data_IF_331044019065
#
_entry.id   IF_331044019065
#
_cell.length_a   1.000
_cell.length_b   1.000
_cell.length_c   1.000
_cell.angle_alpha   90.00
_cell.angle_beta   90.00
_cell.angle_gamma   90.00
#
_symmetry.space_group_name_H-M   'P 1'
#
loop_
_entity.id
_entity.type
_entity.pdbx_description
1 polymer ?
#
# COMPACT_ATOMS: atom_id res chain seq x y z
N UNK A 1 -45.03 13.01 19.44
CA UNK A 1 -44.32 13.17 18.22
C UNK A 1 -43.24 13.66 17.67
N UNK A 2 -42.39 13.91 18.51
CA UNK A 2 -41.21 14.55 18.74
C UNK A 2 -39.65 13.70 18.73
N UNK A 3 -40.40 12.30 18.27
CA UNK A 3 -38.76 11.42 18.53
C UNK A 3 -37.99 11.26 17.16
N UNK A 4 -38.78 11.70 15.79
CA UNK A 4 -38.13 11.77 14.51
C UNK A 4 -37.42 13.11 14.21
N UNK A 5 -38.15 13.67 14.56
CA UNK A 5 -37.28 15.25 13.95
C UNK A 5 -35.86 15.47 14.79
N UNK A 6 -35.54 14.87 15.89
CA UNK A 6 -34.18 14.97 16.40
C UNK A 6 -33.30 14.43 15.89
N UNK A 7 -33.35 13.28 15.01
CA UNK A 7 -32.91 12.09 14.53
C UNK A 7 -32.06 12.90 13.44
N UNK A 8 -32.91 13.55 12.44
CA UNK A 8 -33.25 13.79 11.14
C UNK A 8 -32.01 15.14 11.18
N UNK A 9 -32.32 16.13 12.14
CA UNK A 9 -30.80 17.27 12.71
C UNK A 9 -30.02 16.87 12.77
N UNK A 10 -29.62 15.86 13.40
CA UNK A 10 -28.41 15.50 14.12
C UNK A 10 -27.20 14.71 12.73
N UNK A 11 -28.51 13.53 11.74
CA UNK A 11 -27.56 13.65 10.05
C UNK A 11 -27.71 14.65 9.78
N UNK A 12 -28.46 15.40 9.58
CA UNK A 12 -27.86 17.12 8.56
C UNK A 12 -26.53 17.44 9.27
N UNK A 13 -26.40 17.45 10.63
CA UNK A 13 -24.98 18.07 11.34
C UNK A 13 -23.96 17.66 10.88
N UNK A 14 -23.61 16.42 10.95
CA UNK A 14 -22.84 15.44 10.41
C UNK A 14 -22.79 15.59 8.52
N UNK A 15 -23.56 16.15 8.17
CA UNK A 15 -23.12 15.26 6.89
C UNK A 15 -22.51 17.24 6.56
N UNK A 16 -22.69 18.06 7.23
CA UNK A 16 -21.65 19.27 7.28
C UNK A 16 -20.35 19.37 7.45
N UNK A 17 -19.80 18.09 8.22
CA UNK A 17 -18.11 18.10 8.43
C UNK A 17 -17.79 17.94 7.36
N UNK A 18 -18.28 17.49 5.95
CA UNK A 18 -17.17 17.29 4.82
C UNK A 18 -16.11 18.35 4.90
N UNK A 19 -14.87 18.07 5.61
CA UNK A 19 -13.73 19.32 6.09
C UNK A 19 -13.50 19.76 4.58
N UNK A 20 -14.13 20.65 4.21
CA UNK A 20 -13.43 21.87 2.55
C UNK A 20 -12.02 21.23 2.70
N UNK A 21 -11.30 20.93 2.21
CA UNK A 21 -9.78 20.69 1.83
C UNK A 21 -9.03 21.55 0.99
N UNK A 22 -9.06 22.65 2.05
CA UNK A 22 -8.55 23.93 1.77
C UNK A 22 -7.04 23.63 0.92
N UNK A 23 -7.22 24.18 -0.50
CA UNK A 23 -5.84 23.75 -1.02
C UNK A 23 -4.70 24.48 -0.31
N UNK A 24 -3.97 24.09 -0.02
CA UNK A 24 -2.55 24.13 1.30
C UNK A 24 -2.27 25.20 -0.04
N UNK A 25 -2.42 26.49 0.55
CA UNK A 25 -1.54 27.52 -0.33
C UNK A 25 -0.58 27.63 -0.08
N UNK A 26 0.36 26.66 -0.23
CA UNK A 26 2.12 26.65 0.12
C UNK A 26 2.88 27.30 -0.77
N UNK A 27 3.17 28.58 -1.22
CA UNK A 27 4.01 28.75 -2.15
C UNK A 27 5.68 28.81 -1.66
N UNK A 28 5.80 27.54 -2.45
CA UNK A 28 7.24 26.70 -2.21
C UNK A 28 7.63 27.97 -2.98
N UNK A 29 8.59 29.05 -3.22
CA UNK A 29 9.43 29.56 -3.62
C UNK A 29 11.08 28.76 -3.39
N UNK A 30 11.41 28.45 -4.78
CA UNK A 30 12.51 28.01 -4.68
C UNK A 30 13.35 29.07 -4.57
N UNK A 31 14.61 28.70 -3.28
CA UNK A 31 15.71 29.42 -3.12
C UNK A 31 16.64 29.37 -4.27
N UNK A 32 16.69 28.81 -5.08
CA UNK A 32 17.72 28.53 -6.35
C UNK A 32 16.50 28.62 -7.69
N UNK A 33 17.22 29.27 -9.05
CA UNK A 33 16.30 29.19 -9.99
C UNK A 33 16.34 27.64 -10.19
N UNK A 34 15.56 26.66 -10.50
CA UNK A 34 15.82 25.35 -11.00
C UNK A 34 16.35 25.77 -12.60
N UNK A 35 17.97 25.17 -12.10
CA UNK A 35 18.74 24.53 -13.41
C UNK A 35 18.77 22.92 -13.77
N UNK A 36 17.39 22.80 -15.09
CA UNK A 36 17.73 21.52 -15.35
C UNK A 36 18.83 20.84 -15.42
N UNK A 37 19.03 19.17 -15.03
CA UNK A 37 19.94 18.63 -14.70
C UNK A 37 19.93 18.26 -16.67
N UNK A 38 20.88 18.55 -16.74
CA UNK A 38 21.97 18.32 -18.28
C UNK A 38 20.98 16.78 -19.00
N UNK A 39 20.30 16.94 -19.76
CA UNK A 39 19.43 15.65 -19.92
C UNK A 39 20.34 14.90 -20.48
N UNK A 40 21.47 13.84 -19.98
CA UNK A 40 21.61 12.97 -20.87
C UNK A 40 20.63 12.61 -22.23
N UNK A 41 21.48 12.25 -23.36
CA UNK A 41 20.58 11.82 -24.59
C UNK A 41 20.03 10.71 -24.33
N UNK A 42 18.90 10.45 -24.77
CA UNK A 42 18.34 9.09 -24.30
C UNK A 42 19.38 7.98 -24.81
N UNK A 43 20.14 7.66 -24.00
CA UNK A 43 20.61 6.05 -24.74
C UNK A 43 19.57 4.66 -24.46
N UNK A 44 19.31 4.22 -25.33
CA UNK A 44 18.71 3.17 -25.43
C UNK A 44 19.30 1.99 -24.59
N UNK A 45 19.07 1.60 -23.37
CA UNK A 45 19.71 1.27 -22.51
C UNK A 45 19.65 -0.34 -23.66
N UNK A 46 20.83 -1.06 -24.20
CA UNK A 46 20.88 -2.08 -24.94
C UNK A 46 19.79 -3.31 -24.28
N UNK A 47 18.64 -3.38 -25.51
CA UNK A 47 17.49 -4.24 -25.44
C UNK A 47 17.49 -5.57 -24.84
N UNK A 48 17.56 -5.56 -23.25
CA UNK A 48 17.23 -6.99 -22.56
C UNK A 48 16.38 -7.62 -23.69
N UNK A 49 16.81 -8.85 -23.36
CA UNK A 49 15.96 -9.71 -24.28
C UNK A 49 14.98 -9.86 -24.33
N UNK A 50 14.51 -10.00 -25.45
CA UNK A 50 12.83 -10.26 -25.77
C UNK A 50 11.87 -10.67 -24.52
N UNK A 51 10.69 -10.58 -24.32
CA UNK A 51 10.07 -10.95 -23.19
C UNK A 51 10.10 -12.02 -22.78
N UNK A 52 10.72 -12.40 -21.81
CA UNK A 52 10.68 -13.64 -21.11
C UNK A 52 9.75 -14.39 -21.18
N UNK A 53 9.63 -15.46 -21.38
CA UNK A 53 8.59 -16.53 -21.60
C UNK A 53 8.33 -16.66 -19.66
N UNK A 54 8.35 -16.09 -19.05
CA UNK A 54 8.55 -16.13 -16.91
C UNK A 54 7.20 -15.38 -16.81
N UNK A 55 6.49 -16.49 -16.22
CA UNK A 55 5.30 -16.19 -15.72
C UNK A 55 5.72 -15.12 -14.52
N UNK A 56 4.39 -14.37 -14.37
CA UNK A 56 4.61 -13.28 -13.47
C UNK A 56 5.05 -13.29 -11.55
N UNK A 57 5.53 -14.50 -11.41
CA UNK A 57 5.16 -14.98 -10.25
C UNK A 57 6.98 -15.04 -10.32
N UNK A 58 7.56 -15.47 -11.43
CA UNK A 58 9.12 -15.68 -11.61
C UNK A 58 9.49 -14.15 -11.14
N UNK A 59 9.04 -13.12 -12.01
CA UNK A 59 9.78 -11.82 -11.44
C UNK A 59 9.70 -11.12 -9.70
N UNK A 60 8.57 -12.03 -9.35
CA UNK A 60 8.64 -11.69 -8.09
C UNK A 60 9.86 -12.35 -7.22
N UNK A 61 10.04 -14.00 -7.08
CA UNK A 61 11.05 -14.47 -6.76
C UNK A 61 12.54 -14.08 -7.14
N UNK A 62 12.62 -13.50 -8.29
CA UNK A 62 13.87 -12.73 -8.60
C UNK A 62 14.22 -11.58 -7.24
N UNK A 63 13.45 -10.99 -6.72
CA UNK A 63 13.48 -9.94 -6.33
C UNK A 63 13.47 -10.01 -4.25
N UNK A 64 12.61 -10.74 -4.39
CA UNK A 64 11.96 -11.51 -2.75
C UNK A 64 12.26 -13.11 -2.96
N UNK A 65 13.58 -13.66 -2.83
CA UNK A 65 14.45 -14.71 -3.26
C UNK A 65 13.87 -15.41 -1.35
N UNK A 66 14.05 -17.08 -1.79
CA UNK A 66 13.07 -17.77 -0.04
C UNK A 66 13.75 -17.16 0.83
N UNK A 67 15.31 -17.21 0.58
CA UNK A 67 16.19 -17.00 1.79
C UNK A 67 15.70 -15.45 2.43
N UNK A 68 15.56 -14.43 1.91
CA UNK A 68 14.94 -13.00 1.89
C UNK A 68 13.80 -13.50 2.48
N UNK A 69 12.67 -13.89 2.16
CA UNK A 69 11.59 -14.58 2.87
C UNK A 69 11.62 -14.87 4.11
N UNK A 70 12.36 -15.81 3.97
CA UNK A 70 12.98 -16.87 5.46
C UNK A 70 13.27 -15.83 6.53
N UNK A 71 14.02 -14.80 5.91
CA UNK A 71 14.62 -14.18 7.29
C UNK A 71 13.38 -13.14 7.69
N UNK A 72 12.92 -12.61 6.70
CA UNK A 72 11.81 -12.00 7.10
C UNK A 72 10.90 -12.49 8.24
N UNK A 73 10.92 -13.55 8.08
CA UNK A 73 9.86 -14.99 9.29
C UNK A 73 10.77 -14.76 10.31
N UNK A 74 12.08 -15.07 10.34
CA UNK A 74 12.39 -14.96 11.15
C UNK A 74 12.44 -13.60 12.43
N UNK A 75 13.02 -12.63 11.65
CA UNK A 75 13.15 -11.29 12.34
C UNK A 75 12.13 -10.85 13.33
N UNK A 76 10.30 -11.39 12.13
CA UNK A 76 9.01 -10.96 12.71
C UNK A 76 8.72 -11.56 13.88
N UNK A 77 9.13 -13.03 13.64
CA UNK A 77 8.63 -13.50 15.11
C UNK A 77 9.87 -13.40 15.82
N UNK A 78 11.24 -13.25 16.13
CA UNK A 78 12.37 -12.70 16.92
C UNK A 78 11.56 -11.30 17.75
N UNK A 79 11.51 -10.18 16.48
CA UNK A 79 10.45 -8.58 17.38
C UNK A 79 9.21 -9.27 17.98
N UNK A 80 8.37 -9.72 17.58
CA UNK A 80 6.73 -10.19 18.27
C UNK A 80 7.20 -10.72 19.93
N UNK A 81 8.26 -11.66 19.67
CA UNK A 81 8.42 -12.24 20.68
C UNK A 81 9.23 -11.27 21.87
N UNK A 82 9.75 -10.74 21.36
CA UNK A 82 10.59 -9.42 22.27
C UNK A 82 9.99 -8.82 23.06
N UNK A 83 8.33 -7.83 22.14
CA UNK A 83 7.37 -7.25 22.12
C UNK A 83 7.09 -7.71 23.29
N UNK A 84 5.86 -9.38 22.93
CA UNK A 84 4.70 -9.41 23.38
C UNK A 84 5.10 -10.87 24.37
N UNK A 85 6.47 -11.32 24.65
CA UNK A 85 6.51 -11.63 25.82
C UNK A 85 6.40 -13.36 25.00
N UNK A 86 5.68 -13.22 23.83
CA UNK A 86 5.11 -14.77 22.67
C UNK A 86 5.29 -14.65 21.49
N UNK A 87 5.85 -16.08 20.61
CA UNK A 87 6.23 -16.05 19.63
C UNK A 87 4.84 -16.15 18.81
N UNK A 88 4.63 -15.39 17.92
CA UNK A 88 2.73 -15.99 17.31
C UNK A 88 3.63 -16.97 16.32
N UNK A 89 4.62 -17.27 15.78
CA UNK A 89 4.85 -18.31 15.04
C UNK A 89 4.48 -17.92 13.63
N UNK A 90 5.01 -17.07 13.14
CA UNK A 90 4.41 -16.27 12.17
C UNK A 90 5.41 -17.22 10.86
N UNK A 91 4.20 -17.43 9.60
CA UNK A 91 4.78 -18.41 8.82
C UNK A 91 5.20 -18.08 7.39
N UNK A 92 6.29 -18.43 6.65
CA UNK A 92 6.36 -18.51 5.00
C UNK A 92 4.95 -18.27 4.51
N UNK A 93 4.03 -18.61 4.53
CA UNK A 93 2.99 -18.66 3.65
C UNK A 93 1.84 -17.41 3.80
N UNK A 94 2.03 -16.98 5.28
CA UNK A 94 1.06 -16.12 5.84
C UNK A 94 2.07 -14.94 5.27
N UNK A 95 2.91 -14.91 5.17
CA UNK A 95 3.57 -13.27 4.50
C UNK A 95 3.90 -13.48 3.44
N UNK A 96 3.68 -14.78 2.25
CA UNK A 96 3.48 -14.46 0.86
C UNK A 96 2.16 -13.94 0.89
N UNK A 97 1.24 -14.50 1.46
CA UNK A 97 -0.10 -14.00 1.16
C UNK A 97 -0.47 -12.50 2.14
N UNK A 98 0.11 -11.73 3.00
CA UNK A 98 0.17 -10.62 3.18
C UNK A 98 0.90 -9.87 1.94
N UNK A 99 1.87 -10.36 0.92
CA UNK A 99 2.81 -9.42 -0.04
C UNK A 99 1.41 -9.79 -1.08
N UNK A 100 0.49 -10.71 -1.20
CA UNK A 100 -0.28 -10.40 -2.34
C UNK A 100 -1.54 -9.97 -1.79
N UNK A 101 -1.66 -9.53 -0.89
CA UNK A 101 -2.84 -8.48 -0.29
C UNK A 101 -2.30 -6.83 -1.00
N UNK A 102 -0.79 -6.65 -0.47
CA UNK A 102 -0.13 -5.93 -0.34
C UNK A 102 0.13 -5.78 -2.08
N UNK A 103 -0.18 -6.34 -2.63
CA UNK A 103 0.35 -6.10 -4.22
C UNK A 103 -1.26 -6.27 -4.89
N UNK A 104 -2.24 -6.58 -4.60
CA UNK A 104 -3.30 -5.77 -4.96
C UNK A 104 -4.07 -4.61 -4.26
N UNK A 105 -3.55 -4.06 -3.55
CA UNK A 105 -3.71 -2.61 -3.02
C UNK A 105 -3.08 -1.69 -3.58
N UNK A 106 -2.14 -2.43 -4.71
CA UNK A 106 -1.39 -1.22 -5.79
C UNK A 106 -2.17 -1.32 -6.69
N UNK A 107 -2.58 -2.40 -7.07
CA UNK A 107 -3.56 -2.71 -8.46
C UNK A 107 -5.05 -1.80 -8.33
N UNK A 108 -5.39 -2.23 -7.32
CA UNK A 108 -6.69 -1.58 -6.86
C UNK A 108 -6.88 -0.90 -5.99
N UNK A 109 -7.39 0.31 -6.13
CA UNK A 109 -8.02 1.36 -4.78
C UNK A 109 -8.85 0.74 -4.38
N UNK A 110 -9.37 0.18 -2.97
CA UNK A 110 -10.21 0.47 -1.84
C UNK A 110 -10.86 1.59 -1.36
N UNK A 111 -11.36 2.47 -0.68
CA UNK A 111 -11.75 3.36 -0.26
C UNK A 111 -11.41 3.50 1.40
N UNK A 112 -11.47 1.93 1.93
CA UNK A 112 -10.54 1.80 3.49
C UNK A 112 -9.32 1.03 3.23
N UNK A 113 -8.28 0.66 3.88
CA UNK A 113 -7.05 -0.08 4.17
C UNK A 113 -8.03 -1.49 4.75
N UNK A 114 -9.17 -1.36 5.36
CA UNK A 114 -9.56 -2.85 6.13
C UNK A 114 -10.32 -3.29 5.06
N UNK A 115 -10.87 -2.60 3.82
CA UNK A 115 -11.89 -3.75 3.03
C UNK A 115 -10.84 -4.64 2.21
N UNK A 116 -9.77 -4.24 1.91
CA UNK A 116 -8.79 -5.10 1.29
C UNK A 116 -8.89 -6.94 2.00
N UNK A 117 -8.95 -6.85 3.62
CA UNK A 117 -8.98 -7.73 4.35
C UNK A 117 -10.33 -8.14 4.59
N UNK A 118 -11.67 -7.54 3.88
CA UNK A 118 -12.86 -8.42 4.01
C UNK A 118 -13.14 -9.45 3.13
N UNK A 119 -13.56 -10.52 3.78
CA UNK A 119 -14.19 -11.39 2.55
C UNK A 119 -15.37 -11.25 1.69
N UNK A 120 -16.26 -10.33 2.02
CA UNK A 120 -17.60 -9.39 1.52
C UNK A 120 -17.24 -8.61 -0.21
N UNK A 121 -16.13 -7.90 -0.20
CA UNK A 121 -15.90 -7.66 -1.00
C UNK A 121 -15.07 -7.93 -2.25
N UNK A 122 -14.86 -9.46 -2.16
CA UNK A 122 -13.94 -10.09 -3.25
C UNK A 122 -14.54 -9.65 -4.28
N UNK A 123 -13.63 -9.08 -5.38
CA UNK A 123 -14.18 -8.28 -6.92
C UNK A 123 -15.12 -10.18 -7.30
N UNK A 124 -15.92 -10.37 -7.67
CA UNK A 124 -16.42 -11.57 -8.49
C UNK A 124 -17.73 -11.04 -9.29
#
# INVERSE_FOLDING_TARGET
MESKESKETKREKEIKSEKEIKPNKYNFEAKQPFVPPQLLPFVPEPETPTPDDRIPIEYVDMFLTDDTIENLVLESNKYATEKTGSCPNFTKAELQNYFGIYYLMGIVRLPKIDDYWRSDLRYG
#
